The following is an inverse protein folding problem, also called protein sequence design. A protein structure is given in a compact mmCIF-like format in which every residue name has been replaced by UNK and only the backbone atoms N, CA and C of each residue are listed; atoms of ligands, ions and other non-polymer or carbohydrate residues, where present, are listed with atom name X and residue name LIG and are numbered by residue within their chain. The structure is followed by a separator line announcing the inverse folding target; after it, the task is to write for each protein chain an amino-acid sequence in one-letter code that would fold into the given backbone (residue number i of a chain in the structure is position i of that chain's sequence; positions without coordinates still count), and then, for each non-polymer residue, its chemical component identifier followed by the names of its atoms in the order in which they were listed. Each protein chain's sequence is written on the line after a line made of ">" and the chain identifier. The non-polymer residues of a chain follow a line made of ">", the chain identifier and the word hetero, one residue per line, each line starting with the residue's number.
data_IF_299425508876
#
_entry.id   IF_299425508876
#
_cell.length_a   1.000
_cell.length_b   1.000
_cell.length_c   1.000
_cell.angle_alpha   90.00
_cell.angle_beta   90.00
_cell.angle_gamma   90.00
#
_symmetry.space_group_name_H-M   'P 1'
#
loop_
_entity.id
_entity.type
_entity.pdbx_description
1 polymer ?
#
# COMPACT_ATOMS: atom_id res chain seq x y z
N UNK A 1 -10.49 8.37 2.82
CA UNK A 1 -11.25 7.29 2.43
C UNK A 1 -12.18 6.60 3.11
N UNK A 2 -13.33 5.86 2.72
CA UNK A 2 -14.79 5.22 3.61
C UNK A 2 -14.37 3.76 3.08
N UNK A 3 -15.11 3.04 4.06
CA UNK A 3 -15.70 2.08 4.12
C UNK A 3 -17.19 1.65 4.39
N UNK A 4 -17.78 1.33 3.03
CA UNK A 4 -19.10 0.69 2.89
C UNK A 4 -19.09 -1.15 3.57
N UNK A 5 -20.04 -1.23 4.72
CA UNK A 5 -19.85 -2.52 5.41
C UNK A 5 -21.32 -2.92 5.25
N UNK A 6 -21.11 -4.59 4.98
CA UNK A 6 -22.67 -4.82 4.72
C UNK A 6 -22.25 -6.06 5.46
N UNK A 7 -23.01 -6.34 6.87
CA UNK A 7 -23.07 -7.55 7.47
C UNK A 7 -24.59 -8.39 7.47
N UNK A 8 -24.13 -9.53 6.53
CA UNK A 8 -25.19 -10.61 6.53
C UNK A 8 -25.16 -11.69 7.22
N UNK A 9 -26.50 -12.21 7.88
CA UNK A 9 -26.56 -13.94 8.13
C UNK A 9 -27.01 -14.43 7.48
N UNK A 10 -27.07 -15.74 7.15
CA UNK A 10 -27.83 -16.90 6.24
C UNK A 10 -27.49 -17.73 6.56
N UNK A 11 -29.23 -18.96 6.30
CA UNK A 11 -29.57 -19.73 7.27
C UNK A 11 -28.49 -21.02 6.43
N UNK A 12 -28.21 -21.63 7.35
CA UNK A 12 -27.56 -23.19 6.75
C UNK A 12 -27.95 -23.64 5.36
N UNK A 13 -29.10 -23.87 5.30
CA UNK A 13 -29.63 -24.39 4.07
C UNK A 13 -29.45 -23.64 2.81
N UNK A 14 -28.63 -22.61 2.93
CA UNK A 14 -28.97 -21.62 1.69
C UNK A 14 -27.18 -20.88 1.89
N UNK A 15 -26.27 -21.05 3.18
CA UNK A 15 -24.99 -20.86 3.25
C UNK A 15 -24.03 -20.96 1.67
N UNK A 16 -23.85 -22.24 1.25
CA UNK A 16 -22.82 -22.47 0.70
C UNK A 16 -23.75 -22.10 -0.60
N UNK A 17 -24.49 -21.79 -1.27
CA UNK A 17 -25.18 -21.26 -2.68
C UNK A 17 -24.72 -20.05 -2.54
N UNK A 18 -25.06 -18.71 -1.45
CA UNK A 18 -24.93 -17.85 -1.25
C UNK A 18 -23.30 -17.27 -1.22
N UNK A 19 -22.97 -18.14 -0.39
CA UNK A 19 -21.22 -18.16 -0.21
C UNK A 19 -20.69 -18.24 -1.48
N UNK A 20 -21.01 -18.92 -3.04
CA UNK A 20 -20.72 -19.28 -3.83
C UNK A 20 -21.00 -17.66 -4.84
N UNK A 21 -21.95 -17.76 -4.63
CA UNK A 21 -23.07 -16.10 -5.33
C UNK A 21 -22.31 -15.03 -5.00
N UNK A 22 -22.04 -14.68 -3.98
CA UNK A 22 -21.10 -13.85 -3.28
C UNK A 22 -19.78 -13.61 -4.33
N UNK A 23 -19.03 -15.14 -4.00
CA UNK A 23 -17.56 -15.04 -4.30
C UNK A 23 -17.73 -14.79 -6.17
N UNK A 24 -18.26 -15.57 -6.68
CA UNK A 24 -18.71 -15.72 -8.81
C UNK A 24 -19.25 -14.54 -8.98
N UNK A 25 -20.38 -13.95 -8.31
CA UNK A 25 -21.02 -13.35 -8.99
C UNK A 25 -21.63 -11.21 -8.36
N UNK A 26 -21.48 -11.50 -6.95
CA UNK A 26 -22.17 -10.15 -6.46
C UNK A 26 -20.77 -9.10 -6.62
N UNK A 27 -19.91 -10.21 -5.23
CA UNK A 27 -18.85 -9.10 -4.97
C UNK A 27 -18.25 -8.86 -6.72
N UNK A 28 -17.56 -9.59 -7.58
CA UNK A 28 -17.45 -9.16 -8.88
C UNK A 28 -18.14 -7.92 -9.24
N UNK A 29 -19.34 -7.95 -9.59
CA UNK A 29 -20.52 -6.99 -9.68
C UNK A 29 -19.88 -5.94 -9.40
N UNK A 30 -20.19 -5.70 -8.32
CA UNK A 30 -20.39 -4.35 -7.30
C UNK A 30 -18.38 -3.69 -7.69
N UNK A 31 -17.06 -4.44 -7.61
CA UNK A 31 -16.31 -3.98 -8.25
C UNK A 31 -16.32 -3.75 -9.51
N UNK A 32 -16.83 -4.12 -10.76
CA UNK A 32 -17.22 -3.91 -11.81
C UNK A 32 -17.99 -2.58 -12.14
N UNK A 33 -18.60 -1.80 -11.08
CA UNK A 33 -18.66 -0.46 -11.05
C UNK A 33 -17.84 0.87 -11.25
N UNK A 34 -16.75 0.49 -11.29
CA UNK A 34 -15.46 0.98 -11.16
C UNK A 34 -15.28 2.16 -9.69
N UNK A 35 -16.68 2.16 -8.73
CA UNK A 35 -16.40 2.84 -7.62
C UNK A 35 -15.71 2.53 -6.64
N UNK A 36 -15.30 1.21 -6.37
CA UNK A 36 -14.68 0.28 -5.45
C UNK A 36 -13.60 0.48 -5.30
N UNK A 37 -12.35 0.32 -4.54
CA UNK A 37 -10.94 0.33 -4.80
C UNK A 37 -10.63 -0.99 -4.68
N UNK A 38 -11.68 -2.30 -3.50
CA UNK A 38 -11.87 -3.58 -3.39
C UNK A 38 -12.60 -4.02 -2.45
N UNK A 39 -12.41 -4.90 -1.93
CA UNK A 39 -13.44 -5.70 -1.46
C UNK A 39 -12.94 -6.45 -0.20
N UNK A 40 -13.00 -6.79 0.78
CA UNK A 40 -12.70 -7.59 2.00
C UNK A 40 -14.12 -8.54 2.45
N UNK A 41 -14.07 -9.47 1.94
CA UNK A 41 -15.22 -10.12 2.84
C UNK A 41 -14.50 -11.71 4.20
N UNK A 42 -15.46 -11.35 5.22
CA UNK A 42 -14.96 -12.24 5.92
C UNK A 42 -16.15 -12.81 7.38
N UNK A 43 -15.87 -14.08 7.45
CA UNK A 43 -17.06 -14.78 8.59
C UNK A 43 -16.63 -14.19 10.08
N UNK A 44 -18.04 -13.95 10.50
CA UNK A 44 -17.70 -14.10 11.84
C UNK A 44 -17.40 -15.31 12.57
N UNK A 45 -16.29 -15.52 14.06
CA UNK A 45 -15.93 -17.11 14.44
C UNK A 45 -17.34 -16.57 15.26
N UNK A 46 -17.26 -16.04 16.52
CA UNK A 46 -18.20 -15.99 17.66
C UNK A 46 -19.31 -15.80 17.33
N UNK A 47 -20.37 -16.63 16.78
CA UNK A 47 -21.73 -16.24 16.43
C UNK A 47 -22.65 -16.93 17.69
N UNK A 48 -23.14 -15.96 17.87
CA UNK A 48 -24.80 -16.84 18.78
C UNK A 48 -25.98 -16.12 18.13
N UNK A 49 -26.59 -17.63 17.76
CA UNK A 49 -27.63 -17.78 17.21
C UNK A 49 -27.38 -18.93 16.05
N UNK A 50 -28.36 -19.09 15.18
CA UNK A 50 -28.37 -19.89 14.11
C UNK A 50 -28.19 -19.35 12.76
N UNK A 51 -27.68 -20.21 11.82
CA UNK A 51 -26.77 -19.53 10.62
C UNK A 51 -25.49 -19.28 10.70
N UNK A 52 -25.16 -18.50 9.89
CA UNK A 52 -23.37 -17.95 9.48
C UNK A 52 -23.88 -16.74 9.15
N UNK A 53 -22.25 -15.82 9.95
CA UNK A 53 -22.89 -14.40 9.59
C UNK A 53 -21.18 -13.73 9.16
N UNK A 54 -21.56 -13.11 8.37
CA UNK A 54 -20.13 -12.50 7.27
C UNK A 54 -20.19 -11.07 7.38
N UNK A 55 -18.83 -10.65 7.18
CA UNK A 55 -19.14 -9.04 6.96
C UNK A 55 -18.46 -8.97 5.51
N UNK A 56 -18.53 -7.69 4.15
CA UNK A 56 -18.04 -7.35 3.25
C UNK A 56 -17.83 -6.17 3.57
N UNK A 57 -16.14 -5.36 3.68
CA UNK A 57 -15.72 -4.18 3.28
C UNK A 57 -15.52 -4.05 1.77
N UNK A 58 -16.34 -2.66 1.54
CA UNK A 58 -16.13 -2.21 0.27
C UNK A 58 -15.05 -0.84 0.59
N UNK A 59 -13.87 -0.76 -0.12
CA UNK A 59 -13.33 0.81 0.29
C UNK A 59 -13.57 1.08 -1.11
N UNK A 60 -13.86 2.69 -0.40
CA UNK A 60 -14.41 3.65 -1.80
C UNK A 60 -13.10 4.74 -1.05
N UNK A 61 -13.11 5.92 -2.12
CA UNK A 61 -11.75 6.94 -2.37
C UNK A 61 -12.61 8.15 -1.32
N UNK A 62 -14.21 8.44 -1.41
CA UNK A 62 -14.52 9.44 -0.95
C UNK A 62 -16.22 9.38 -1.15
N UNK A 63 -16.74 10.26 -0.40
CA UNK A 63 -18.22 10.01 0.22
C UNK A 63 -19.10 10.19 -1.37
N UNK A 64 -18.60 11.22 -2.11
CA UNK A 64 -19.51 11.69 -3.36
C UNK A 64 -19.26 10.28 -4.34
N UNK A 65 -18.26 9.33 -4.49
CA UNK A 65 -18.40 8.44 -4.89
C UNK A 65 -19.36 7.36 -4.32
N UNK A 66 -19.41 7.16 -3.18
CA UNK A 66 -20.66 6.10 -2.45
C UNK A 66 -21.69 6.43 -2.96
N UNK A 67 -22.21 8.01 -2.35
CA UNK A 67 -23.48 8.58 -3.16
C UNK A 67 -23.84 8.27 -4.17
N UNK A 68 -22.85 8.28 -5.13
CA UNK A 68 -23.49 8.01 -6.39
C UNK A 68 -23.59 6.65 -6.74
N UNK A 69 -22.93 5.50 -5.96
CA UNK A 69 -22.92 4.27 -5.95
C UNK A 69 -24.30 3.97 -5.60
N UNK A 70 -24.72 4.29 -4.41
CA UNK A 70 -26.37 4.16 -4.23
C UNK A 70 -27.58 4.64 -4.51
N UNK A 71 -27.18 5.59 -5.36
CA UNK A 71 -28.06 6.21 -6.73
C UNK A 71 -27.89 5.05 -7.75
N UNK A 72 -26.97 4.80 -8.48
CA UNK A 72 -27.05 4.26 -9.70
C UNK A 72 -26.91 2.72 -9.72
N UNK A 73 -26.23 1.97 -8.67
CA UNK A 73 -25.86 0.84 -8.86
C UNK A 73 -26.63 -0.25 -7.53
N UNK A 74 -26.50 0.41 -6.66
CA UNK A 74 -27.21 0.03 -5.11
C UNK A 74 -28.54 -0.77 -5.21
N UNK A 75 -29.58 0.19 -6.16
CA UNK A 75 -30.81 -0.84 -5.89
C UNK A 75 -31.22 -2.32 -6.97
N UNK A 76 -30.01 -1.98 -8.24
CA UNK A 76 -30.13 -3.16 -9.09
C UNK A 76 -29.59 -4.06 -7.78
N UNK A 77 -28.29 -4.25 -7.53
CA UNK A 77 -27.37 -5.20 -7.31
C UNK A 77 -28.20 -5.61 -5.98
N UNK A 78 -28.76 -4.79 -5.40
CA UNK A 78 -29.46 -5.81 -4.07
C UNK A 78 -30.66 -6.14 -4.16
N UNK A 79 -31.62 -5.40 -5.28
CA UNK A 79 -32.87 -6.79 -5.61
C UNK A 79 -32.30 -8.17 -5.95
N UNK A 80 -30.83 -8.06 -6.94
CA UNK A 80 -31.03 -10.00 -7.13
C UNK A 80 -30.65 -10.52 -5.96
N UNK A 81 -29.63 -9.89 -5.23
CA UNK A 81 -29.38 -10.79 -3.70
C UNK A 81 -30.49 -11.26 -3.40
N UNK A 82 -32.09 -10.13 -2.65
CA UNK A 82 -33.20 -10.32 -2.41
C UNK A 82 -33.55 -11.21 -2.79
N UNK A 83 -33.91 -11.20 -4.53
CA UNK A 83 -34.67 -12.44 -5.60
C UNK A 83 -33.93 -14.31 -5.04
N UNK A 84 -32.58 -14.08 -5.11
CA UNK A 84 -32.39 -14.90 -4.82
C UNK A 84 -32.08 -15.70 -3.32
N UNK A 85 -32.02 -14.59 -2.37
CA UNK A 85 -31.58 -15.48 -1.20
C UNK A 85 -32.84 -14.95 0.37
N UNK A 86 -33.78 -13.77 -0.51
CA UNK A 86 -35.16 -13.45 0.21
C UNK A 86 -34.57 -13.51 1.88
N UNK A 87 -36.14 -14.49 2.08
CA UNK A 87 -36.02 -15.03 3.51
C UNK A 87 -35.12 -15.77 4.51
N UNK A 88 -34.14 -15.48 3.83
CA UNK A 88 -32.81 -16.57 4.19
C UNK A 88 -31.51 -16.27 4.59
N UNK A 89 -31.45 -14.92 4.24
CA UNK A 89 -30.86 -13.67 4.22
C UNK A 89 -31.18 -12.06 4.68
N UNK A 90 -30.87 -12.04 5.90
CA UNK A 90 -30.71 -10.58 6.81
C UNK A 90 -29.36 -10.47 6.94
N UNK A 91 -29.43 -8.92 6.41
CA UNK A 91 -28.51 -7.73 5.99
C UNK A 91 -28.39 -6.45 6.48
N UNK A 92 -27.21 -6.16 7.32
CA UNK A 92 -27.46 -4.37 8.11
C UNK A 92 -25.89 -3.90 7.12
N UNK A 93 -26.33 -2.56 7.21
CA UNK A 93 -24.88 -1.43 6.25
C UNK A 93 -24.88 -0.79 7.29
N UNK A 94 -23.41 -0.84 7.26
CA UNK A 94 -22.61 0.64 8.01
C UNK A 94 -21.58 1.22 7.12
N UNK A 95 -21.43 2.57 6.99
CA UNK A 95 -20.44 3.91 6.75
C UNK A 95 -19.44 3.95 7.39
N UNK A 96 -18.03 3.56 7.24
CA UNK A 96 -16.85 3.93 8.38
C UNK A 96 -16.22 4.84 7.51
N UNK A 97 -15.52 5.76 8.19
CA UNK A 97 -14.88 6.90 7.52
C UNK A 97 -13.23 5.66 8.15
N UNK A 98 -11.85 5.75 7.36
CA UNK A 98 -10.66 5.27 7.96
C UNK A 98 -10.10 6.29 8.23
N UNK A 99 -10.12 6.47 9.56
CA UNK A 99 -9.10 7.19 10.05
C UNK A 99 -7.62 7.20 10.04
N UNK A 100 -7.15 6.00 10.20
CA UNK A 100 -6.05 5.50 10.35
C UNK A 100 -6.05 4.01 9.94
N UNK A 101 -4.79 3.95 8.93
CA UNK A 101 -4.60 1.81 9.04
C UNK A 101 -3.24 1.65 9.33
N UNK A 102 -3.42 0.56 10.32
CA UNK A 102 -1.88 0.12 10.88
C UNK A 102 -1.40 -1.15 10.11
N UNK A 103 -0.21 -1.07 9.39
CA UNK A 103 -0.17 -2.54 8.97
C UNK A 103 1.20 -2.97 9.56
N UNK A 104 1.23 -4.11 10.27
CA UNK A 104 2.56 -4.88 10.49
C UNK A 104 3.84 -5.02 9.11
N UNK A 105 4.60 -4.16 9.03
CA UNK A 105 5.67 -3.95 7.93
C UNK A 105 5.86 -5.67 7.74
N UNK A 106 5.41 -6.60 7.19
CA UNK A 106 6.00 -7.57 6.32
C UNK A 106 6.51 -7.68 4.97
N UNK A 107 7.32 -6.89 4.79
CA UNK A 107 7.76 -6.74 2.94
C UNK A 107 9.14 -7.61 3.32
N UNK A 108 9.54 -8.79 2.98
CA UNK A 108 10.90 -9.15 2.63
C UNK A 108 11.67 -8.02 1.47
N UNK A 109 11.92 -6.92 2.36
CA UNK A 109 12.45 -5.81 2.16
C UNK A 109 13.91 -6.42 1.51
N UNK A 110 14.36 -6.47 0.15
CA UNK A 110 15.61 -6.93 -0.31
C UNK A 110 16.39 -6.30 -1.05
N UNK A 111 15.96 -5.21 -1.24
CA UNK A 111 17.03 -3.45 -2.10
C UNK A 111 17.47 -2.72 -0.59
N UNK A 112 18.77 -2.63 -0.54
CA UNK A 112 19.59 -1.87 0.32
C UNK A 112 19.34 -0.69 -0.89
N UNK A 113 18.79 0.25 -0.15
CA UNK A 113 19.41 2.05 -0.83
C UNK A 113 20.00 2.67 0.46
N UNK A 114 21.68 3.06 -0.22
CA UNK A 114 22.00 3.81 0.51
C UNK A 114 22.04 5.29 0.25
N UNK A 115 22.07 6.27 1.12
CA UNK A 115 21.47 7.65 1.33
C UNK A 115 22.24 8.25 1.75
N UNK A 116 22.66 9.32 1.42
CA UNK A 116 23.20 10.24 2.30
C UNK A 116 23.04 11.93 1.73
N UNK A 117 21.50 12.08 1.72
CA UNK A 117 20.80 12.84 1.61
C UNK A 117 19.22 13.22 2.18
N UNK A 118 18.46 13.62 1.98
CA UNK A 118 16.93 14.40 2.05
C UNK A 118 15.99 13.25 2.39
N UNK A 119 16.22 11.91 1.65
CA UNK A 119 16.09 10.57 2.04
C UNK A 119 16.32 10.15 3.36
N UNK A 120 17.21 10.89 4.07
CA UNK A 120 17.58 10.53 5.83
C UNK A 120 16.44 11.16 6.74
N UNK A 121 15.73 12.32 5.86
CA UNK A 121 15.04 12.50 6.71
C UNK A 121 13.20 12.61 6.77
N UNK A 122 13.07 11.96 8.12
CA UNK A 122 11.78 11.74 8.90
C UNK A 122 10.44 12.30 7.95
N UNK A 123 9.96 13.62 7.72
CA UNK A 123 8.93 13.77 6.39
C UNK A 123 9.26 13.62 5.29
N UNK A 124 10.03 13.35 4.84
CA UNK A 124 10.49 13.28 3.60
C UNK A 124 10.17 11.39 3.27
N UNK A 125 10.61 10.82 3.85
CA UNK A 125 10.30 8.99 4.12
C UNK A 125 8.35 8.96 4.20
N UNK A 126 8.07 10.22 5.44
CA UNK A 126 6.43 10.14 5.23
C UNK A 126 5.89 10.17 3.75
N UNK A 127 6.27 11.12 3.13
CA UNK A 127 5.62 11.99 2.03
C UNK A 127 5.91 10.69 0.95
N UNK A 128 7.29 10.25 1.06
CA UNK A 128 7.92 8.96 -0.40
C UNK A 128 7.22 7.65 -0.23
N UNK A 129 7.44 7.22 0.83
CA UNK A 129 6.92 5.76 1.71
C UNK A 129 5.80 5.60 2.07
N UNK A 130 5.02 6.97 2.53
CA UNK A 130 3.95 6.86 3.69
C UNK A 130 4.61 5.70 5.01
N UNK A 131 5.56 6.17 5.22
CA UNK A 131 5.84 5.28 6.68
C UNK A 131 7.62 6.06 7.04
N UNK A 132 8.01 5.34 8.14
CA UNK A 132 9.69 5.65 8.61
C UNK A 132 10.12 4.29 8.20
N UNK A 133 11.30 4.27 6.88
CA UNK A 133 12.27 2.93 6.71
C UNK A 133 13.52 2.53 7.95
N UNK A 134 13.10 1.48 8.18
CA UNK A 134 14.18 0.66 8.59
C UNK A 134 15.36 0.97 8.02
N UNK A 135 16.53 1.36 9.01
CA UNK A 135 18.07 1.49 8.58
C UNK A 135 19.03 1.62 9.15
N UNK A 136 20.29 1.14 8.90
CA UNK A 136 21.70 1.10 9.56
C UNK A 136 22.19 1.69 9.03
N UNK A 137 23.65 2.71 9.90
CA UNK A 137 24.88 2.97 9.35
C UNK A 137 26.09 2.16 8.67
N UNK A 138 26.24 3.05 7.33
CA UNK A 138 27.13 2.27 6.39
C UNK A 138 27.97 2.81 5.76
N UNK A 139 28.75 2.97 4.77
CA UNK A 139 30.28 3.87 4.45
C UNK A 139 30.37 3.30 2.69
N UNK A 140 30.23 4.15 2.26
CA UNK A 140 30.66 4.00 0.87
C UNK A 140 31.67 4.21 0.18
N UNK A 141 32.72 3.30 -0.18
CA UNK A 141 34.59 4.13 -0.46
C UNK A 141 34.32 4.01 -2.44
N UNK A 142 35.12 4.93 -1.83
CA UNK A 142 35.69 5.27 -3.59
C UNK A 142 34.99 6.38 -4.20
N UNK A 143 34.14 7.18 -3.42
CA UNK A 143 33.16 8.32 -4.07
C UNK A 143 33.49 9.37 -2.63
N UNK A 144 33.29 10.54 -3.04
CA UNK A 144 33.42 12.07 -2.25
C UNK A 144 32.14 12.82 -3.06
N UNK A 145 31.45 13.47 -1.54
CA UNK A 145 30.13 14.61 -2.10
C UNK A 145 31.23 15.66 -2.94
N UNK A 146 30.51 15.58 -4.10
CA UNK A 146 31.09 17.11 -5.24
C UNK A 146 30.64 18.23 -4.13
N UNK A 147 31.54 19.11 -4.54
CA UNK A 147 31.42 21.29 -4.35
C UNK A 147 30.21 21.46 -5.22
N UNK A 148 30.01 20.71 -6.06
CA UNK A 148 28.62 20.84 -7.33
C UNK A 148 27.45 20.75 -6.86
N UNK A 149 26.63 21.04 -6.67
CA UNK A 149 25.28 20.48 -6.27
C UNK A 149 24.44 21.34 -7.28
N UNK A 150 23.64 20.04 -7.45
CA UNK A 150 22.46 19.77 -8.58
C UNK A 150 21.64 21.28 -7.94
N UNK A 151 21.09 21.96 -9.31
CA UNK A 151 20.48 23.57 -9.25
C UNK A 151 20.76 23.95 -7.68
N UNK A 152 21.94 23.85 -7.13
CA UNK A 152 22.60 24.54 -5.70
C UNK A 152 22.59 24.02 -4.48
N UNK A 153 21.53 22.90 -4.75
CA UNK A 153 20.51 22.62 -3.19
C UNK A 153 21.03 21.59 -3.22
N UNK A 154 21.42 20.48 -3.81
CA UNK A 154 21.74 18.79 -3.83
C UNK A 154 22.97 18.59 -3.77
N UNK A 155 23.41 17.40 -2.98
CA UNK A 155 24.45 16.90 -3.33
C UNK A 155 25.41 16.29 -4.06
N UNK A 156 26.01 16.16 -4.81
CA UNK A 156 26.44 14.81 -5.96
C UNK A 156 27.46 14.27 -5.15
N UNK A 157 27.31 12.69 -5.72
CA UNK A 157 29.00 12.23 -6.21
C UNK A 157 29.33 11.95 -6.65
N UNK A 158 30.80 12.10 -6.86
CA UNK A 158 32.09 12.15 -7.86
C UNK A 158 32.86 10.97 -7.51
N UNK A 159 32.96 10.02 -8.18
CA UNK A 159 34.13 8.90 -7.91
C UNK A 159 35.53 8.82 -7.90
N UNK A 160 36.22 8.91 -6.98
CA UNK A 160 37.96 9.16 -6.71
C UNK A 160 38.85 8.02 -6.36
N UNK A 161 39.70 8.02 -6.93
CA UNK A 161 40.97 7.02 -6.56
C UNK A 161 42.01 7.69 -5.57
N UNK A 162 41.41 8.13 -4.61
CA UNK A 162 41.93 8.34 -3.59
C UNK A 162 41.05 7.35 -1.98
N UNK A 163 41.68 5.98 -1.81
CA UNK A 163 41.32 5.21 -0.90
C UNK A 163 41.15 5.99 0.40
N UNK A 164 40.81 6.93 0.71
CA UNK A 164 40.95 7.65 2.20
C UNK A 164 39.50 8.02 1.90
N UNK A 165 38.88 8.58 0.73
CA UNK A 165 37.71 9.25 0.61
C UNK A 165 36.61 8.01 0.88
N UNK A 166 35.92 8.73 1.78
CA UNK A 166 34.62 7.64 2.11
C UNK A 166 33.10 8.58 2.64
N UNK A 167 31.86 8.22 2.02
CA UNK A 167 31.26 8.92 2.69
C UNK A 167 30.28 8.22 3.22
N UNK A 168 30.05 8.57 4.68
CA UNK A 168 28.83 7.70 6.07
C UNK A 168 27.56 8.15 5.36
N UNK A 169 26.69 7.39 5.96
CA UNK A 169 25.45 7.27 5.02
C UNK A 169 24.47 6.56 5.89
N UNK A 170 23.15 6.32 5.46
CA UNK A 170 22.08 5.59 5.53
C UNK A 170 22.21 4.62 4.67
N UNK A 171 22.05 3.45 5.37
CA UNK A 171 21.22 2.04 4.24
C UNK A 171 20.17 1.81 4.57
N UNK A 172 18.61 1.74 3.99
CA UNK A 172 17.43 1.44 4.27
C UNK A 172 17.34 0.21 3.66
N UNK A 173 15.92 -0.64 4.00
CA UNK A 173 15.76 -1.55 3.32
C UNK A 173 14.31 -1.03 2.79
N UNK A 174 14.72 -1.70 1.37
CA UNK A 174 13.12 -1.23 0.76
C UNK A 174 12.39 -2.21 -0.17
N UNK A 175 11.05 -2.47 -0.16
CA UNK A 175 10.72 -3.29 -1.28
C UNK A 175 11.04 -2.91 -3.09
N UNK A 176 10.46 -3.59 -3.85
CA UNK A 176 10.50 -3.08 -5.20
C UNK A 176 9.73 -1.68 -5.38
N UNK A 177 8.59 -2.01 -4.52
CA UNK A 177 7.39 -0.40 -4.98
C UNK A 177 7.96 0.73 -4.16
N UNK A 178 8.54 -0.03 -2.85
CA UNK A 178 9.55 1.03 -2.23
C UNK A 178 10.30 1.94 -3.29
N UNK A 179 11.02 1.07 -3.74
CA UNK A 179 12.22 1.22 -4.74
C UNK A 179 12.28 2.46 -5.65
N UNK A 180 11.24 2.05 -6.32
CA UNK A 180 10.57 2.51 -7.46
C UNK A 180 9.92 4.46 -6.97
N UNK A 181 9.48 3.93 -5.72
CA UNK A 181 8.28 5.64 -5.18
C UNK A 181 10.46 6.33 -4.88
N UNK A 182 11.27 5.76 -4.58
CA UNK A 182 12.61 6.25 -4.42
C UNK A 182 13.36 7.19 -6.03
N UNK A 183 12.79 6.49 -6.55
CA UNK A 183 13.05 6.65 -8.34
C UNK A 183 12.38 7.55 -8.95
N UNK A 184 11.25 7.82 -8.25
CA UNK A 184 10.26 8.94 -8.97
C UNK A 184 10.66 10.51 -8.19
N UNK A 185 10.71 10.46 -6.51
CA UNK A 185 10.82 11.12 -5.63
C UNK A 185 12.34 11.77 -6.40
N UNK A 186 13.71 11.30 -6.52
CA UNK A 186 15.11 11.59 -7.02
C UNK A 186 14.88 12.26 -8.39
N UNK A 187 13.47 11.57 -9.21
CA UNK A 187 13.20 12.31 -10.63
C UNK A 187 14.43 12.19 -11.25
N UNK A 188 14.73 12.74 -12.54
CA UNK A 188 15.18 12.86 -13.85
C UNK A 188 16.74 13.23 -13.60
N UNK A 189 16.71 14.13 -12.57
CA UNK A 189 18.04 14.68 -12.01
C UNK A 189 19.37 13.88 -11.58
N UNK A 190 18.71 12.45 -10.96
CA UNK A 190 19.74 11.44 -10.79
C UNK A 190 18.73 9.85 -11.32
N UNK A 191 20.40 9.49 -11.55
CA UNK A 191 20.07 8.23 -11.64
C UNK A 191 20.91 6.76 -10.61
N UNK A 192 20.38 5.81 -10.48
CA UNK A 192 20.51 4.79 -9.56
C UNK A 192 21.75 3.77 -10.20
N UNK A 193 22.76 3.48 -9.41
CA UNK A 193 23.65 2.41 -9.42
C UNK A 193 24.10 1.72 -8.51
N UNK A 194 24.28 0.55 -8.33
CA UNK A 194 24.78 -0.76 -7.68
C UNK A 194 25.64 -0.62 -7.20
N UNK A 195 26.05 -0.26 -5.86
CA UNK A 195 27.16 -0.30 -5.65
C UNK A 195 27.53 -1.00 -4.36
N UNK A 196 29.08 -1.33 -4.01
CA UNK A 196 29.42 -2.16 -2.77
C UNK A 196 29.80 -1.27 -1.54
N UNK A 197 28.85 -1.75 -0.43
CA UNK A 197 29.52 -0.65 0.72
C UNK A 197 30.73 -1.55 1.83
N UNK A 198 30.86 -1.01 2.31
CA UNK A 198 32.21 -1.02 3.71
C UNK A 198 31.78 -2.45 4.24
N UNK A 199 30.49 -3.04 4.47
CA UNK A 199 29.37 -4.07 4.92
C UNK A 199 29.64 -4.77 3.74
N UNK A 200 30.20 -5.28 2.95
CA UNK A 200 30.02 -6.30 2.15
C UNK A 200 28.60 -6.28 1.28
N UNK A 201 27.83 -5.62 1.43
CA UNK A 201 26.41 -5.90 1.35
C UNK A 201 26.66 -4.80 -0.57
N UNK A 202 25.95 -5.08 -0.87
CA UNK A 202 25.44 -4.44 -2.47
C UNK A 202 24.14 -3.30 -1.80
N UNK A 203 24.25 -2.01 -2.88
CA UNK A 203 23.17 -1.51 -2.36
C UNK A 203 23.18 -0.11 -3.32
N UNK A 204 21.69 -0.06 -3.94
CA UNK A 204 21.42 1.32 -4.54
C UNK A 204 22.22 2.54 -4.47
N UNK A 205 22.24 3.55 -5.06
CA UNK A 205 22.93 4.93 -4.39
C UNK A 205 22.12 5.54 -5.98
N UNK A 206 21.90 7.00 -5.63
CA UNK A 206 21.57 7.77 -6.42
C UNK A 206 22.90 8.93 -7.03
N UNK A 207 23.04 8.99 -8.04
CA UNK A 207 24.35 9.85 -8.27
C UNK A 207 23.66 11.00 -9.70
N UNK A 208 23.63 11.88 -9.26
CA UNK A 208 23.47 13.17 -10.26
C UNK A 208 24.10 13.13 -11.63
N UNK A 209 23.03 13.24 -12.54
CA UNK A 209 23.48 13.31 -13.96
C UNK A 209 24.52 13.88 -14.25
#
# INVERSE_FOLDING_TARGET
>A
MYIYNVTSNIEDRAHDTWLHWMKTVHIPEVLATGKFLGAKMTKVLAEEGTGHTYSVQYTVASKEILDSYYLEDAPKLRLEGQKLFADQLISFRTELEVVDEFFVHRNTATHHLFTYGTLQEKEVQLGVFSRVLGGYDDTLHGHRISDIKVAGLYPTLEPTQNPKDKIHGKVYVLTDDELKKADFYEGDAYERIEVGLRSGKKAWVYLAR
#
